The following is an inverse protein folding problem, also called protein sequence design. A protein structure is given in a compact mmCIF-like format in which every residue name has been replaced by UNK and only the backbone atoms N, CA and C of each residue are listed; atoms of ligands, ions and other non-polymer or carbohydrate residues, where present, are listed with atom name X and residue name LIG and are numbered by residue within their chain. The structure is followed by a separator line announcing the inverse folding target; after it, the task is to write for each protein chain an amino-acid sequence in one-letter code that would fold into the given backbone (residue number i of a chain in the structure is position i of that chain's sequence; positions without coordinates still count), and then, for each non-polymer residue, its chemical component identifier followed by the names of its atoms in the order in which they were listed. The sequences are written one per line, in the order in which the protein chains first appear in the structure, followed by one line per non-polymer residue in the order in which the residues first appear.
data_IF_330054491613
#
_entry.id   IF_330054491613
#
_cell.length_a   1.000
_cell.length_b   1.000
_cell.length_c   1.000
_cell.angle_alpha   90.00
_cell.angle_beta   90.00
_cell.angle_gamma   90.00
#
_symmetry.space_group_name_H-M   'P 1'
#
loop_
_entity.id
_entity.type
_entity.pdbx_description
1 polymer ?
#
# COMPACT_ATOMS: atom_id res chain seq x y z
N UNK A 1 -8.95 3.68 -23.49
CA UNK A 1 -7.67 3.20 -22.56
C UNK A 1 -6.58 3.70 -21.89
N UNK A 2 -5.99 4.39 -22.37
CA UNK A 2 -5.02 5.71 -21.97
C UNK A 2 -5.76 6.41 -20.25
N UNK A 3 -7.13 7.31 -20.85
CA UNK A 3 -7.14 7.66 -19.78
C UNK A 3 -7.75 7.00 -19.03
N UNK A 4 -8.09 5.83 -18.75
CA UNK A 4 -8.28 4.95 -17.49
C UNK A 4 -7.06 4.43 -17.01
N UNK A 5 -6.25 4.39 -17.72
CA UNK A 5 -4.56 4.17 -17.39
C UNK A 5 -3.85 4.74 -16.65
N UNK A 6 -4.30 6.32 -16.80
CA UNK A 6 -4.02 7.66 -16.01
C UNK A 6 -4.65 7.38 -14.15
N UNK A 7 -6.12 7.41 -14.62
CA UNK A 7 -6.49 7.31 -13.50
C UNK A 7 -6.03 6.02 -12.34
N UNK A 8 -6.19 5.05 -12.86
CA UNK A 8 -4.98 3.75 -12.21
C UNK A 8 -4.26 4.05 -11.28
N UNK A 9 -3.27 4.62 -12.56
CA UNK A 9 -1.71 5.47 -11.65
C UNK A 9 -2.24 6.44 -10.47
N UNK A 10 -3.51 7.08 -11.04
CA UNK A 10 -3.32 8.19 -10.18
C UNK A 10 -3.71 7.54 -8.56
N UNK A 11 -4.47 6.42 -8.72
CA UNK A 11 -5.39 5.63 -7.10
C UNK A 11 -3.88 4.95 -6.52
N UNK A 12 -3.12 4.56 -7.62
CA UNK A 12 -2.11 3.58 -7.19
C UNK A 12 -1.09 4.76 -6.30
N UNK A 13 -0.79 5.51 -7.31
CA UNK A 13 0.28 7.45 -7.02
C UNK A 13 -0.54 7.54 -5.36
N UNK A 14 -1.83 7.74 -5.08
CA UNK A 14 -2.26 8.18 -3.66
C UNK A 14 -1.88 6.71 -2.64
N UNK A 15 -2.19 5.90 -3.08
CA UNK A 15 -1.99 4.58 -1.88
C UNK A 15 -0.45 4.04 -1.39
N UNK A 16 0.36 4.37 -2.59
CA UNK A 16 2.29 4.21 -1.83
C UNK A 16 2.46 5.74 -1.44
N UNK A 17 1.63 7.03 -1.58
CA UNK A 17 1.91 7.98 -0.91
C UNK A 17 1.60 7.87 0.79
N UNK A 18 0.31 7.48 0.78
CA UNK A 18 -0.36 7.47 2.29
C UNK A 18 0.22 5.87 2.73
N UNK A 19 0.81 5.10 1.96
CA UNK A 19 2.10 3.97 2.71
C UNK A 19 3.17 5.11 3.64
N UNK A 20 3.88 5.33 2.01
CA UNK A 20 5.03 6.33 2.50
C UNK A 20 5.22 7.16 4.16
N UNK A 21 3.42 7.72 4.29
CA UNK A 21 3.51 8.40 5.37
C UNK A 21 3.33 7.93 6.90
N UNK A 22 2.81 6.08 6.58
CA UNK A 22 2.49 5.28 7.79
C UNK A 22 3.99 4.37 7.66
N UNK A 23 4.85 4.52 6.94
CA UNK A 23 6.02 4.02 7.57
C UNK A 23 6.72 4.07 8.57
N UNK A 24 7.83 3.41 9.40
CA UNK A 24 8.05 3.57 10.46
C UNK A 24 9.50 5.10 10.24
N UNK A 25 9.34 5.78 11.18
CA UNK A 25 9.85 7.05 10.95
C UNK A 25 9.04 8.39 9.68
N UNK A 26 7.92 7.70 9.50
CA UNK A 26 6.99 8.48 8.57
C UNK A 26 6.80 9.43 9.81
N UNK A 27 6.36 10.69 8.91
CA UNK A 27 5.90 12.02 9.63
C UNK A 27 4.54 11.61 10.61
N UNK A 28 3.94 10.71 10.47
CA UNK A 28 2.38 10.11 11.04
C UNK A 28 2.27 8.98 12.12
N UNK A 29 3.62 7.95 11.70
CA UNK A 29 3.59 6.83 12.46
C UNK A 29 4.16 7.24 13.92
N UNK A 30 3.71 7.05 14.95
CA UNK A 30 3.67 7.65 16.33
C UNK A 30 4.08 6.63 17.55
N UNK A 31 4.27 5.40 16.64
CA UNK A 31 4.30 4.39 17.19
C UNK A 31 6.28 4.06 17.57
N UNK A 32 6.52 4.11 18.69
CA UNK A 32 8.20 3.78 18.97
C UNK A 32 8.15 2.17 18.64
N UNK A 33 9.50 2.05 17.87
CA UNK A 33 9.83 0.87 17.56
C UNK A 33 11.61 0.26 17.28
N UNK A 34 11.72 1.52 18.00
CA UNK A 34 13.36 1.32 18.56
C UNK A 34 13.64 0.20 19.20
N UNK A 35 13.16 -0.85 20.06
CA UNK A 35 13.19 -1.42 20.84
C UNK A 35 12.77 -2.87 20.14
N UNK A 36 11.86 -2.59 19.20
CA UNK A 36 12.20 -4.34 18.02
C UNK A 36 13.34 -4.03 17.47
N UNK A 37 14.06 -5.20 17.58
CA UNK A 37 15.69 -5.88 17.51
C UNK A 37 15.31 -7.33 16.78
N UNK A 38 15.82 -7.87 15.65
CA UNK A 38 15.87 -8.99 14.96
C UNK A 38 15.50 -8.62 13.61
N UNK A 39 15.44 -9.96 12.61
CA UNK A 39 14.89 -10.08 11.41
C UNK A 39 13.59 -10.09 11.21
N UNK A 40 12.46 -10.22 12.02
CA UNK A 40 11.29 -9.57 11.76
C UNK A 40 10.92 -8.36 11.40
N UNK A 41 11.42 -7.55 12.41
CA UNK A 41 11.15 -5.92 12.08
C UNK A 41 12.07 -5.60 10.80
N UNK A 42 13.18 -5.87 10.63
CA UNK A 42 13.59 -5.68 9.03
C UNK A 42 13.31 -5.96 7.95
N UNK A 43 12.95 -7.68 8.05
CA UNK A 43 12.37 -8.03 6.94
C UNK A 43 11.33 -7.41 6.40
N UNK A 44 10.18 -7.17 7.40
CA UNK A 44 9.26 -6.48 7.00
C UNK A 44 9.33 -5.09 6.48
N UNK A 45 10.00 -4.17 7.48
CA UNK A 45 10.27 -2.98 6.47
C UNK A 45 11.24 -2.78 4.79
N UNK A 46 11.91 -4.15 5.05
CA UNK A 46 12.36 -3.91 3.25
C UNK A 46 11.39 -4.72 2.78
N UNK A 47 10.55 -5.10 3.26
CA UNK A 47 8.89 -5.80 2.39
C UNK A 47 8.13 -4.45 2.43
N UNK A 48 8.22 -3.68 3.16
CA UNK A 48 7.37 -2.41 2.49
C UNK A 48 7.87 -1.36 1.50
N UNK A 49 9.44 -0.67 2.05
CA UNK A 49 10.18 0.03 1.38
C UNK A 49 9.67 -0.42 -0.28
N UNK A 50 9.89 -2.35 -0.30
CA UNK A 50 10.26 -3.04 -1.69
C UNK A 50 8.73 -2.58 -2.51
N UNK A 51 7.84 -2.82 -1.87
CA UNK A 51 6.19 -2.57 -1.92
C UNK A 51 5.96 -1.12 -2.32
N UNK A 52 6.70 -0.06 -1.94
CA UNK A 52 6.58 1.11 -1.84
C UNK A 52 6.93 1.50 -3.33
N UNK A 53 8.61 1.15 -3.67
CA UNK A 53 9.41 1.26 -4.70
C UNK A 53 8.25 0.54 -6.20
N UNK A 54 8.10 -0.96 -5.65
CA UNK A 54 7.52 -1.47 -6.80
C UNK A 54 6.23 -0.62 -6.88
N UNK A 55 5.26 0.42 -6.27
CA UNK A 55 4.24 1.30 -6.45
C UNK A 55 4.36 2.57 -7.12
N UNK A 56 5.19 2.77 -7.13
CA UNK A 56 5.99 3.89 -8.44
C UNK A 56 6.00 3.51 -9.24
N UNK A 57 7.11 1.87 -9.66
CA UNK A 57 7.33 1.79 -10.48
C UNK A 57 5.97 1.32 -11.27
N UNK A 58 4.84 0.80 -10.93
CA UNK A 58 3.65 0.17 -11.56
C UNK A 58 2.75 1.19 -11.89
N UNK A 59 2.91 3.24 -11.32
CA UNK A 59 2.30 4.08 -11.89
C UNK A 59 3.15 4.37 -13.01
N UNK A 60 4.09 4.21 -13.13
CA UNK A 60 5.40 4.82 -14.83
C UNK A 60 4.32 3.59 -15.70
N UNK A 61 4.39 2.47 -15.32
CA UNK A 61 3.66 1.42 -16.12
C UNK A 61 2.41 1.52 -16.66
N UNK A 62 1.69 2.03 -15.73
CA UNK A 62 0.32 2.05 -15.70
C UNK A 62 0.49 3.32 -16.67
N UNK A 63 1.17 4.31 -16.83
CA UNK A 63 0.99 5.86 -17.45
C UNK A 63 1.67 5.34 -18.84
N UNK A 64 2.49 4.10 -19.40
CA UNK A 64 2.80 3.37 -20.84
C UNK A 64 1.79 2.44 -21.56
N UNK A 65 0.88 2.55 -20.49
CA UNK A 65 -0.19 1.24 -20.64
C UNK A 65 0.59 -0.36 -21.14
N UNK A 66 1.80 -0.34 -20.12
CA UNK A 66 2.06 -1.66 -20.10
C UNK A 66 1.44 -2.88 -20.17
N UNK A 67 1.49 -4.27 -20.86
CA UNK A 67 0.75 -5.24 -20.63
C UNK A 67 0.27 -5.57 -19.29
N UNK A 68 1.54 -5.75 -18.24
CA UNK A 68 1.38 -6.13 -17.20
C UNK A 68 1.65 -5.18 -16.37
N UNK A 69 0.91 -3.97 -16.31
CA UNK A 69 0.46 -3.30 -15.12
C UNK A 69 -1.01 -3.38 -14.57
N UNK A 70 -1.75 -3.56 -15.68
CA UNK A 70 -3.17 -4.37 -14.54
C UNK A 70 -3.19 -5.15 -13.31
N UNK A 71 -2.45 -6.45 -13.97
CA UNK A 71 -1.65 -7.46 -13.32
C UNK A 71 -1.32 -7.28 -11.85
N UNK A 72 -0.28 -6.53 -12.14
CA UNK A 72 0.82 -5.74 -10.76
C UNK A 72 0.36 -4.96 -10.41
N UNK A 73 -0.50 -4.28 -10.61
CA UNK A 73 -1.41 -3.42 -9.35
C UNK A 73 -2.62 -4.30 -8.97
N UNK A 74 -2.96 -5.41 -9.28
CA UNK A 74 -3.78 -5.75 -8.03
C UNK A 74 -3.11 -7.17 -7.42
N UNK A 75 -1.79 -7.41 -7.65
CA UNK A 75 -0.98 -7.94 -6.59
C UNK A 75 -0.87 -7.05 -5.66
N UNK A 76 -0.05 -5.45 -5.92
CA UNK A 76 0.12 -4.74 -5.27
C UNK A 76 -1.19 -3.88 -4.03
N UNK A 77 -2.21 -4.23 -5.05
CA UNK A 77 -3.86 -3.99 -4.45
C UNK A 77 -4.13 -4.74 -2.77
N UNK A 78 -3.64 -6.03 -3.12
CA UNK A 78 -4.01 -7.13 -2.15
C UNK A 78 -2.75 -7.54 -1.17
N UNK A 79 -1.50 -6.70 -1.87
CA UNK A 79 -0.27 -6.96 -0.33
C UNK A 79 -0.77 -5.27 0.57
N UNK A 80 -1.40 -4.43 0.35
CA UNK A 80 -1.62 -3.51 0.83
C UNK A 80 -2.84 -3.42 1.63
N UNK A 81 -3.61 -4.51 1.17
CA UNK A 81 -4.75 -4.68 1.77
C UNK A 81 -4.69 -5.70 3.32
N UNK A 82 -3.45 -6.83 2.49
CA UNK A 82 -3.08 -7.37 3.86
C UNK A 82 -2.06 -6.95 4.67
N UNK A 83 -1.32 -5.80 4.40
CA UNK A 83 -0.41 -5.26 5.30
C UNK A 83 -1.23 -4.48 6.47
N UNK A 84 -2.15 -3.79 5.62
CA UNK A 84 -3.23 -2.68 6.53
C UNK A 84 -3.89 -3.25 7.55
N UNK A 85 -4.57 -4.91 6.83
CA UNK A 85 -5.57 -5.71 8.18
C UNK A 85 -4.71 -5.97 8.54
N UNK A 86 -3.50 -6.76 8.81
CA UNK A 86 -2.75 -7.52 9.65
C UNK A 86 -2.12 -6.03 10.73
N UNK A 87 -1.86 -5.18 10.28
CA UNK A 87 -1.71 -3.86 11.38
C UNK A 87 -3.13 -3.59 12.06
N UNK A 88 -4.24 -3.39 11.77
CA UNK A 88 -5.20 -2.70 12.10
C UNK A 88 -5.51 -4.37 13.19
N UNK A 89 -5.52 -5.68 12.98
CA UNK A 89 -5.63 -6.56 13.94
C UNK A 89 -4.55 -6.95 15.07
N UNK A 90 -3.60 -6.00 15.02
CA UNK A 90 -2.58 -5.68 16.05
C UNK A 90 -1.79 -7.14 15.53
N UNK A 91 -1.17 -7.99 14.99
CA UNK A 91 -0.66 -8.90 14.47
C UNK A 91 1.09 -8.38 13.95
N UNK A 92 1.33 -7.14 13.95
CA UNK A 92 2.78 -6.84 14.32
C UNK A 92 3.18 -6.94 15.84
N UNK A 93 4.42 -6.98 15.27
CA UNK A 93 5.22 -6.88 16.76
C UNK A 93 5.00 -5.24 17.40
N UNK A 94 4.42 -5.75 18.55
CA UNK A 94 3.26 -4.92 19.73
C UNK A 94 4.64 -4.14 19.98
N UNK A 95 4.30 -2.94 19.58
CA UNK A 95 5.11 -1.61 20.07
C UNK A 95 4.64 -1.04 21.10
N UNK A 96 5.36 -0.84 22.94
CA UNK A 96 4.61 -0.55 23.69
C UNK A 96 3.83 0.77 23.71
N UNK A 97 3.93 1.46 22.70
CA UNK A 97 2.70 2.56 22.50
C UNK A 97 1.77 2.34 21.49
N UNK A 98 0.43 2.30 22.45
CA UNK A 98 -0.74 2.33 21.48
C UNK A 98 -1.02 3.16 20.51
N UNK A 99 -1.25 2.53 19.15
CA UNK A 99 -1.54 3.46 18.09
C UNK A 99 -2.51 4.81 17.95
N UNK A 100 -2.59 5.47 17.47
CA UNK A 100 -2.94 6.67 17.95
C UNK A 100 -4.32 6.99 16.99
N UNK A 101 -5.30 7.12 17.48
CA UNK A 101 -6.50 7.97 16.95
C UNK A 101 -6.50 8.03 14.99
N UNK A 102 -5.79 8.92 14.92
CA UNK A 102 -5.28 9.52 13.30
C UNK A 102 -4.85 8.75 12.63
N UNK A 103 -3.79 7.49 13.41
CA UNK A 103 -3.18 6.67 12.50
C UNK A 103 -4.28 5.57 12.09
N UNK A 104 -5.02 5.03 12.93
CA UNK A 104 -5.76 4.11 13.22
C UNK A 104 -6.65 4.44 11.83
N UNK A 105 -7.23 5.79 11.86
CA UNK A 105 -8.47 6.37 10.93
C UNK A 105 -7.65 6.04 9.40
N UNK A 106 -6.25 6.59 9.02
CA UNK A 106 -5.59 6.54 8.31
C UNK A 106 -5.41 4.66 7.37
N UNK A 107 -5.08 3.98 8.64
CA UNK A 107 -5.14 2.93 8.19
C UNK A 107 -6.46 2.04 7.56
N UNK A 108 -7.69 2.55 8.15
CA UNK A 108 -8.64 1.80 7.61
C UNK A 108 -8.78 2.93 6.27
N UNK A 109 -8.96 3.76 5.90
CA UNK A 109 -8.87 4.65 4.52
C UNK A 109 -7.71 3.85 3.83
N UNK A 110 -6.88 3.67 4.44
CA UNK A 110 -5.89 2.66 3.28
C UNK A 110 -6.55 1.46 2.58
N UNK A 111 -6.78 0.61 3.78
CA UNK A 111 -7.60 -0.33 3.45
C UNK A 111 -8.38 -0.19 2.46
N UNK A 112 -9.06 0.21 2.52
CA UNK A 112 -10.49 0.51 1.68
C UNK A 112 -9.53 1.43 0.54
N UNK A 113 -8.76 2.26 0.62
CA UNK A 113 -7.76 2.37 -1.13
C UNK A 113 -7.40 1.32 -1.89
N UNK A 114 -7.19 0.55 -0.80
CA UNK A 114 -6.37 -1.24 -1.20
C UNK A 114 -7.33 -1.86 -2.02
N UNK A 115 -8.67 -1.72 -1.85
CA UNK A 115 -9.88 -2.86 -1.94
C UNK A 115 -10.33 -2.00 -3.50
N UNK A 116 -10.10 -0.54 -3.12
CA UNK A 116 -11.26 0.48 -4.49
C UNK A 116 -10.06 0.15 -5.37
N UNK A 117 -8.63 0.23 -5.19
CA UNK A 117 -8.12 0.40 -6.31
C UNK A 117 -8.11 -1.54 -6.78
N UNK A 118 -7.92 -2.53 -5.93
CA UNK A 118 -7.92 -3.49 -7.04
C UNK A 118 -9.17 -3.40 -7.57
N UNK A 119 -10.57 -3.39 -6.96
CA UNK A 119 -11.81 -3.51 -8.03
C UNK A 119 -12.29 -2.63 -9.09
N UNK A 120 -11.05 -1.95 -9.31
CA UNK A 120 -11.05 -0.45 -10.47
C UNK A 120 -10.21 -1.12 -11.50
N UNK A 121 -9.08 -1.66 -11.01
CA UNK A 121 -7.86 -2.31 -11.97
C UNK A 121 -8.51 -3.88 -12.72
N UNK A 122 -9.57 -4.76 -11.86
CA UNK A 122 -9.97 -5.73 -12.19
C UNK A 122 -11.26 -5.64 -13.21
N UNK A 123 -12.19 -4.49 -12.80
CA UNK A 123 -13.20 -4.23 -13.42
C UNK A 123 -12.34 -3.42 -15.42
N UNK A 124 -11.82 -3.35 -14.95
CA UNK A 124 -10.44 -2.21 -16.19
C UNK A 124 -10.16 -3.81 -17.14
N UNK A 125 -9.63 -4.86 -16.29
CA UNK A 125 -9.17 -5.86 -16.86
C UNK A 125 -10.44 -7.22 -17.63
N UNK A 126 -11.71 -6.89 -16.73
CA UNK A 126 -12.63 -7.89 -17.50
C UNK A 126 -13.58 -6.97 -18.53
N UNK A 127 -13.32 -5.94 -18.37
CA UNK A 127 -14.52 -5.25 -19.64
C UNK A 127 -13.46 -5.30 -20.93
N UNK A 128 -12.20 -6.03 -21.01
CA UNK A 128 -11.09 -5.98 -22.09
C UNK A 128 -10.38 -4.84 -22.90
N UNK A 129 -11.27 -3.29 -21.96
CA UNK A 129 -10.96 -2.25 -22.52
C UNK A 129 -8.94 -1.83 -22.40
#
# INVERSE_FOLDING_TARGET
MQDIMIIASFIMFLNVTLLTILVPGGPIENRDFSKLTGAVFWGFNVFLISLGIMSFVTCYLLLISHPHAILISQVIAILYFIVYTIDLAGMFPKSPTKMSKPLMMLEIINTAMAVFLFIFVTAVNHIGL
#
